data_IF_233909578676
#
_entry.id   IF_233909578676
#
_cell.length_a   1.000
_cell.length_b   1.000
_cell.length_c   1.000
_cell.angle_alpha   90.00
_cell.angle_beta   90.00
_cell.angle_gamma   90.00
#
_symmetry.space_group_name_H-M   'P 1'
#
loop_
_entity.id
_entity.type
_entity.pdbx_description
1 polymer ?
#
# COMPACT_ATOMS: atom_id res chain seq x y z
N UNK A 1 17.85 17.73 3.75
CA UNK A 1 17.45 19.57 4.25
C UNK A 1 17.60 18.77 5.68
N UNK A 2 18.15 19.87 6.55
CA UNK A 2 18.28 20.23 8.32
C UNK A 2 17.18 20.81 8.34
N UNK A 3 16.29 20.35 9.14
CA UNK A 3 15.73 21.08 9.74
C UNK A 3 15.69 21.23 11.35
N UNK A 4 15.57 21.96 11.71
CA UNK A 4 15.74 22.60 13.91
C UNK A 4 14.33 21.83 14.23
N UNK A 5 14.49 20.78 15.15
CA UNK A 5 13.52 20.20 16.12
C UNK A 5 14.03 20.40 17.14
N UNK A 6 13.28 21.13 18.62
CA UNK A 6 13.96 20.89 19.75
C UNK A 6 15.45 21.44 20.05
N UNK A 7 15.70 22.23 18.94
CA UNK A 7 17.22 22.16 19.02
C UNK A 7 18.59 20.56 18.06
N UNK A 8 17.60 20.10 18.18
CA UNK A 8 18.79 19.00 17.10
C UNK A 8 18.06 19.48 15.96
N UNK A 9 19.27 19.09 15.13
CA UNK A 9 19.19 18.99 13.44
C UNK A 9 18.70 17.71 13.25
N UNK A 10 17.27 17.95 12.36
CA UNK A 10 17.11 16.53 12.11
C UNK A 10 17.53 16.74 10.83
N UNK A 11 17.79 15.54 9.63
CA UNK A 11 17.83 15.07 8.90
C UNK A 11 16.57 14.75 8.42
N UNK A 12 15.62 15.34 7.15
CA UNK A 12 14.81 15.40 6.69
C UNK A 12 14.81 14.44 4.82
N UNK A 13 14.28 13.84 4.44
CA UNK A 13 13.87 13.60 3.22
C UNK A 13 12.87 14.61 2.89
N UNK A 14 13.27 14.92 1.79
CA UNK A 14 12.72 15.87 0.46
C UNK A 14 11.88 14.94 -0.03
N UNK A 15 10.61 14.87 -0.47
CA UNK A 15 10.21 14.21 -1.62
C UNK A 15 10.73 14.59 -3.09
N UNK A 16 11.42 15.65 -2.74
CA UNK A 16 11.32 16.44 -4.44
C UNK A 16 12.94 15.69 -4.85
N UNK A 17 13.85 14.98 -3.68
CA UNK A 17 15.09 14.63 -3.71
C UNK A 17 15.16 13.09 -3.47
N UNK A 18 14.29 12.40 -3.56
CA UNK A 18 14.25 10.64 -3.57
C UNK A 18 15.10 10.61 -4.37
N UNK A 19 15.88 9.55 -4.31
CA UNK A 19 16.61 8.57 -5.49
C UNK A 19 15.80 7.92 -6.17
N UNK A 20 16.06 7.70 -7.51
CA UNK A 20 15.34 6.69 -8.07
C UNK A 20 14.89 5.21 -7.76
N UNK A 21 15.70 4.56 -7.14
CA UNK A 21 15.18 3.48 -6.46
C UNK A 21 13.74 3.72 -5.38
N UNK A 22 13.83 4.57 -4.81
CA UNK A 22 13.37 4.73 -3.56
C UNK A 22 12.03 4.89 -4.34
N UNK A 23 11.81 5.43 -5.30
CA UNK A 23 11.09 6.59 -6.00
C UNK A 23 10.03 5.40 -6.63
N UNK A 24 10.91 4.23 -7.71
CA UNK A 24 10.10 3.20 -8.35
C UNK A 24 9.94 2.02 -7.33
N UNK A 25 10.17 1.99 -6.31
CA UNK A 25 9.85 1.10 -5.01
C UNK A 25 8.44 1.46 -4.46
N UNK A 26 8.18 2.83 -4.16
CA UNK A 26 6.64 4.00 -3.67
C UNK A 26 5.79 3.66 -4.86
N UNK A 27 6.26 4.02 -6.28
CA UNK A 27 5.32 3.95 -7.37
C UNK A 27 5.04 2.34 -7.89
N UNK A 28 5.89 1.37 -7.76
CA UNK A 28 5.63 0.02 -8.19
C UNK A 28 4.50 -0.74 -6.52
N UNK A 29 4.59 -0.03 -5.03
CA UNK A 29 3.86 -0.64 -4.23
C UNK A 29 2.20 0.11 -4.58
N UNK A 30 2.39 1.24 -4.71
CA UNK A 30 1.19 2.08 -5.26
C UNK A 30 0.44 1.60 -6.39
N UNK A 31 0.92 1.01 -7.28
CA UNK A 31 0.50 -0.01 -8.83
C UNK A 31 -0.15 -1.46 -8.00
N UNK A 32 0.62 -1.99 -7.37
CA UNK A 32 0.06 -2.89 -6.52
C UNK A 32 -1.02 -2.87 -5.67
N UNK A 33 -1.20 -1.48 -5.24
CA UNK A 33 -2.32 -1.77 -4.26
C UNK A 33 -3.64 -1.48 -5.47
N UNK A 34 -3.39 -0.47 -6.30
CA UNK A 34 -4.21 -0.52 -7.43
C UNK A 34 -5.05 -1.33 -7.56
N UNK A 35 -3.79 -2.66 -8.50
CA UNK A 35 -4.51 -3.53 -8.56
C UNK A 35 -5.40 -4.53 -7.67
N UNK A 36 -4.37 -4.98 -6.56
CA UNK A 36 -5.28 -5.43 -5.88
C UNK A 36 -6.92 -5.01 -4.99
N UNK A 37 -6.65 -3.57 -4.91
CA UNK A 37 -8.47 -3.34 -5.21
C UNK A 37 -9.22 -3.21 -6.40
N UNK A 38 -8.85 -3.19 -7.36
CA UNK A 38 -9.32 -3.57 -9.11
C UNK A 38 -10.33 -5.28 -8.58
N UNK A 39 -8.76 -5.98 -8.34
CA UNK A 39 -9.51 -6.92 -8.36
C UNK A 39 -10.42 -7.62 -7.27
N UNK A 40 -10.18 -6.91 -6.01
CA UNK A 40 -11.76 -7.06 -4.51
C UNK A 40 -12.57 -6.58 -5.37
N UNK A 41 -12.73 -5.13 -6.00
CA UNK A 41 -14.07 -4.89 -6.13
C UNK A 41 -14.50 -5.39 -7.91
N UNK A 42 -13.76 -6.15 -8.71
CA UNK A 42 -14.32 -7.16 -9.06
C UNK A 42 -15.17 -8.44 -8.60
N UNK A 43 -14.07 -8.99 -7.82
CA UNK A 43 -14.99 -10.29 -7.08
C UNK A 43 -16.11 -9.74 -5.65
N UNK A 44 -16.38 -8.68 -4.91
CA UNK A 44 -16.99 -8.44 -4.40
C UNK A 44 -18.55 -8.48 -5.07
N UNK A 45 -19.07 -8.72 -6.33
CA UNK A 45 -19.99 -8.82 -7.47
C UNK A 45 -20.49 -9.62 -7.10
N UNK A 46 -19.73 -10.94 -7.00
CA UNK A 46 -19.72 -12.29 -6.73
C UNK A 46 -20.14 -12.71 -5.28
N UNK A 47 -19.81 -12.07 -4.53
CA UNK A 47 -19.55 -12.82 -2.55
C UNK A 47 -21.33 -12.11 -2.25
N UNK A 48 -21.70 -13.02 -1.90
CA UNK A 48 -23.05 -13.07 -0.86
C UNK A 48 -23.16 -13.39 0.30
N UNK A 49 -21.26 -14.30 1.04
CA UNK A 49 -21.72 -14.35 2.22
C UNK A 49 -21.18 -12.81 2.91
N UNK A 50 -21.77 -12.44 4.10
CA UNK A 50 -21.35 -11.24 4.85
C UNK A 50 -20.20 -11.41 5.75
N UNK A 51 -19.55 -12.69 5.80
CA UNK A 51 -18.77 -12.65 6.76
C UNK A 51 -17.26 -12.49 5.72
N UNK A 52 -17.80 -13.13 4.31
CA UNK A 52 -16.50 -12.65 3.35
C UNK A 52 -16.53 -11.29 2.60
N UNK A 53 -17.85 -10.90 2.65
CA UNK A 53 -18.08 -8.89 2.67
C UNK A 53 -17.35 -8.28 3.31
N UNK A 54 -17.39 -9.24 4.55
CA UNK A 54 -16.91 -7.78 6.03
C UNK A 54 -15.39 -7.90 5.58
N UNK A 55 -14.87 -9.08 5.58
CA UNK A 55 -12.91 -9.44 5.31
C UNK A 55 -12.57 -8.49 4.09
N UNK A 56 -13.34 -8.57 3.03
CA UNK A 56 -13.15 -7.58 1.42
C UNK A 56 -13.21 -6.03 1.87
N UNK A 57 -13.95 -5.68 2.88
CA UNK A 57 -13.94 -4.49 3.38
C UNK A 57 -12.99 -3.75 4.08
N UNK A 58 -12.62 -4.65 4.97
CA UNK A 58 -11.28 -4.74 5.59
C UNK A 58 -10.09 -4.67 4.65
N UNK A 59 -9.93 -5.48 4.00
CA UNK A 59 -8.45 -6.05 3.18
C UNK A 59 -8.94 -4.29 1.99
N UNK A 60 -9.89 -4.05 1.99
CA UNK A 60 -10.32 -2.60 0.67
C UNK A 60 -9.50 -0.99 1.68
N UNK A 61 -9.89 -1.45 2.82
CA UNK A 61 -9.72 -0.48 3.82
C UNK A 61 -7.96 -0.25 3.94
N UNK A 62 -7.14 -0.92 4.03
CA UNK A 62 -5.67 -1.60 4.19
C UNK A 62 -5.51 -0.76 3.17
N UNK A 63 -5.79 -0.97 2.00
CA UNK A 63 -5.27 -0.85 0.37
C UNK A 63 -5.13 0.91 0.59
N UNK A 64 -6.21 1.16 1.23
CA UNK A 64 -6.33 2.93 1.36
C UNK A 64 -5.85 3.65 1.95
N UNK A 65 -5.67 2.99 3.12
CA UNK A 65 -4.61 3.18 3.81
C UNK A 65 -2.73 3.20 3.67
N UNK A 66 -2.88 2.27 2.96
CA UNK A 66 -1.18 2.02 2.45
C UNK A 66 -1.20 2.56 1.24
N UNK A 67 -1.96 3.11 0.38
CA UNK A 67 -2.05 3.85 -0.55
C UNK A 67 -1.86 5.55 -0.21
N UNK A 68 -2.50 6.23 0.70
CA UNK A 68 -1.99 7.06 1.32
C UNK A 68 -1.16 7.63 2.37
N UNK A 69 -0.40 6.45 3.00
CA UNK A 69 0.85 6.44 3.58
C UNK A 69 1.70 6.43 2.06
N UNK A 70 1.77 5.73 0.90
CA UNK A 70 3.05 5.90 0.07
C UNK A 70 2.59 7.03 -0.86
N UNK A 71 1.51 7.66 -0.74
CA UNK A 71 1.30 9.07 -1.28
C UNK A 71 1.94 10.35 -0.62
N UNK A 72 1.48 9.89 0.69
CA UNK A 72 2.09 10.83 1.94
C UNK A 72 4.02 11.17 1.29
N UNK A 73 4.57 9.53 1.48
CA UNK A 73 5.68 9.96 1.44
C UNK A 73 6.27 10.42 -0.10
N UNK A 74 5.60 10.47 -1.15
CA UNK A 74 5.75 11.50 -2.21
C UNK A 74 5.98 13.20 -1.96
N UNK A 75 4.52 13.36 -1.11
CA UNK A 75 3.94 14.71 -1.12
C UNK A 75 4.78 15.20 0.15
N UNK A 76 4.85 14.79 1.57
CA UNK A 76 5.05 15.12 2.10
C UNK A 76 6.83 15.23 3.07
N UNK A 77 7.40 15.77 3.67
CA UNK A 77 8.42 15.30 4.32
C UNK A 77 8.88 14.85 5.57
N UNK A 78 9.60 13.86 5.96
CA UNK A 78 9.75 12.60 6.88
C UNK A 78 11.25 13.22 7.43
N UNK A 79 11.36 12.56 8.49
CA UNK A 79 12.42 11.75 9.08
C UNK A 79 12.68 11.01 8.72
N UNK A 80 14.17 10.51 8.19
CA UNK A 80 14.68 9.31 7.39
C UNK A 80 13.64 7.53 8.24
N UNK A 81 13.97 7.81 9.29
CA UNK A 81 13.37 6.59 10.42
C UNK A 81 11.65 5.99 9.71
N UNK A 82 11.10 7.41 9.89
CA UNK A 82 9.90 7.37 9.33
C UNK A 82 9.45 6.98 8.07
N UNK A 83 10.08 7.59 7.58
CA UNK A 83 10.41 7.23 5.86
C UNK A 83 10.25 5.51 5.22
N UNK A 84 11.40 5.15 5.87
CA UNK A 84 12.29 4.09 5.78
C UNK A 84 11.12 3.03 6.34
N UNK A 85 10.23 3.05 7.43
CA UNK A 85 9.87 1.99 8.44
C UNK A 85 8.39 2.46 7.77
N UNK A 86 7.76 3.16 7.74
CA UNK A 86 7.00 3.37 7.11
C UNK A 86 6.26 2.75 5.47
N UNK A 87 7.71 2.63 4.46
CA UNK A 87 7.85 1.84 3.11
C UNK A 87 7.78 0.26 3.76
N UNK A 88 8.56 0.21 4.55
CA UNK A 88 8.76 -1.61 4.87
C UNK A 88 7.79 -2.14 5.74
N UNK A 89 6.91 -1.26 6.55
CA UNK A 89 5.23 -1.84 6.76
C UNK A 89 4.63 -2.05 5.72
N UNK A 90 4.46 -1.35 4.78
CA UNK A 90 3.84 -1.04 3.63
C UNK A 90 3.99 -2.84 2.78
N UNK A 91 5.14 -2.72 2.65
CA UNK A 91 6.07 -3.68 1.75
C UNK A 91 5.56 -5.47 2.32
N UNK A 92 5.61 -5.08 3.50
CA UNK A 92 5.28 -6.55 5.02
C UNK A 92 4.12 -6.60 4.32
N UNK A 93 2.85 -5.73 4.63
CA UNK A 93 1.76 -6.23 4.55
C UNK A 93 1.48 -6.38 3.46
N UNK A 94 2.23 -6.11 2.39
CA UNK A 94 1.55 -6.39 0.72
C UNK A 94 1.57 -7.83 0.31
N UNK A 95 2.32 -8.96 1.12
CA UNK A 95 2.45 -10.21 1.29
C UNK A 95 0.81 -10.62 1.98
N UNK A 96 0.30 -10.16 3.18
CA UNK A 96 -0.80 -10.58 3.63
C UNK A 96 -2.15 -10.41 2.82
N UNK A 97 -1.95 -8.84 2.07
CA UNK A 97 -2.98 -8.31 1.35
C UNK A 97 -3.12 -9.30 0.27
N UNK A 98 -1.84 -9.67 -0.68
CA UNK A 98 -1.85 -10.56 -1.73
C UNK A 98 -2.49 -11.57 -1.69
N UNK A 99 -2.38 -12.51 -0.29
CA UNK A 99 -2.70 -13.81 -0.04
C UNK A 99 -4.15 -13.79 0.21
N UNK A 100 -4.65 -12.83 0.79
CA UNK A 100 -6.08 -12.54 1.03
C UNK A 100 -6.92 -12.14 0.21
N UNK A 101 -6.39 -10.89 -0.64
CA UNK A 101 -6.89 -10.96 -2.04
C UNK A 101 -7.12 -12.24 -2.97
N UNK A 102 -5.78 -13.24 -3.26
CA UNK A 102 -5.98 -14.58 -4.10
C UNK A 102 -7.37 -15.47 -3.55
N UNK A 103 -7.59 -15.31 -1.71
CA UNK A 103 -8.43 -16.28 -1.68
C UNK A 103 -9.80 -16.02 -1.50
N UNK A 104 -10.15 -14.41 -1.76
CA UNK A 104 -11.34 -13.90 -1.59
C UNK A 104 -12.00 -14.11 -3.33
N UNK A 105 -10.67 -13.51 -4.11
CA UNK A 105 -10.82 -14.18 -5.70
C UNK A 105 -11.28 -15.50 -5.73
N UNK A 106 -10.58 -16.63 -5.38
CA UNK A 106 -11.11 -17.89 -5.53
C UNK A 106 -12.57 -18.04 -4.92
N UNK A 107 -12.79 -17.71 -4.13
CA UNK A 107 -14.29 -18.07 -3.33
C UNK A 107 -15.26 -17.18 -4.54
N UNK A 108 -14.94 -16.00 -4.88
CA UNK A 108 -15.43 -15.47 -5.94
C UNK A 108 -15.59 -15.75 -7.27
N UNK A 109 -15.30 -17.37 -7.35
CA UNK A 109 -14.66 -17.64 -9.38
C UNK A 109 -14.34 -16.97 -9.56
N UNK A 110 -13.43 -15.73 -9.49
CA UNK A 110 -12.73 -15.19 -10.06
C UNK A 110 -11.20 -15.91 -10.37
N UNK A 111 -10.48 -16.26 -11.14
CA UNK A 111 -9.10 -16.96 -11.56
C UNK A 111 -8.42 -15.96 -11.38
N UNK A 112 -7.20 -16.04 -10.89
CA UNK A 112 -6.09 -15.00 -10.54
C UNK A 112 -5.66 -14.70 -12.33
N UNK A 113 -5.90 -14.27 -12.83
CA UNK A 113 -5.27 -13.82 -14.08
C UNK A 113 -3.98 -13.19 -13.75
N UNK A 114 -3.33 -13.65 -13.08
CA UNK A 114 -1.62 -12.89 -13.54
C UNK A 114 -2.05 -12.97 -15.30
N UNK A 115 -2.20 -11.90 -15.83
CA UNK A 115 -1.23 -11.41 -17.41
C UNK A 115 -0.22 -10.92 -16.87
N UNK A 116 0.69 -11.27 -17.25
CA UNK A 116 2.07 -10.84 -17.56
C UNK A 116 2.05 -9.51 -18.32
#
# INVERSE_FOLDING_TARGET
MTTQQNGEEVMQIDPKNLDAASLKTINSLIVQCIHFQRRLESAILYINDPQILRRTSLVMNDLRAYRRVLVENLTATYTPDIYKESIRIVEKAMSTIASSTDQICLIAGKECIYSE
#
